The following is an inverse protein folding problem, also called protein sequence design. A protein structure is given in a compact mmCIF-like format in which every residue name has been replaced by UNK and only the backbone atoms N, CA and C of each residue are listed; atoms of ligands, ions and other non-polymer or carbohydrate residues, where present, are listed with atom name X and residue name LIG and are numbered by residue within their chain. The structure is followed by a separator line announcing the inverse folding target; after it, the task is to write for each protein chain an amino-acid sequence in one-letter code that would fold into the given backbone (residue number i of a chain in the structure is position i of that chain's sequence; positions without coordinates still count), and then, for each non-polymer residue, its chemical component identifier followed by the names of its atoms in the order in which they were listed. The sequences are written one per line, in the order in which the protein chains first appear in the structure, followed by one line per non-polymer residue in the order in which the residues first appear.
data_IF_368979389181
#
_entry.id   IF_368979389181
#
_cell.length_a   1.000
_cell.length_b   1.000
_cell.length_c   1.000
_cell.angle_alpha   90.00
_cell.angle_beta   90.00
_cell.angle_gamma   90.00
#
_symmetry.space_group_name_H-M   'P 1'
#
loop_
_entity.id
_entity.type
_entity.pdbx_description
1 polymer ?
#
# COMPACT_ATOMS: atom_id res chain seq x y z
N UNK A 1 -27.80 -20.69 7.09
CA UNK A 1 -27.17 -21.29 5.99
C UNK A 1 -26.65 -19.70 5.96
N UNK A 2 -24.82 -19.99 6.18
CA UNK A 2 -24.13 -18.63 5.88
C UNK A 2 -23.91 -18.27 4.07
N UNK A 3 -24.65 -17.48 3.38
CA UNK A 3 -24.35 -17.19 1.93
C UNK A 3 -23.12 -17.13 1.94
N UNK A 4 -22.48 -17.40 0.21
CA UNK A 4 -21.28 -16.97 -0.26
C UNK A 4 -21.41 -15.58 -0.62
N UNK A 5 -22.84 -15.11 -0.78
CA UNK A 5 -23.08 -13.43 -1.49
C UNK A 5 -23.93 -12.61 -0.48
N UNK A 6 -23.92 -11.75 -0.48
CA UNK A 6 -24.73 -10.90 0.30
C UNK A 6 -25.94 -10.18 -0.41
N UNK A 7 -26.87 -10.67 -0.12
CA UNK A 7 -28.57 -10.01 -1.09
C UNK A 7 -28.38 -8.78 -0.88
N UNK A 8 -29.52 -8.44 -2.49
CA UNK A 8 -29.76 -7.10 -2.80
C UNK A 8 -30.37 -6.09 -1.24
N UNK A 9 -30.02 -5.27 -1.41
CA UNK A 9 -30.23 -4.31 -0.08
C UNK A 9 -30.23 -4.71 1.23
N UNK A 10 -29.14 -5.87 1.32
CA UNK A 10 -28.69 -5.73 2.77
C UNK A 10 -27.70 -4.33 3.54
N UNK A 11 -28.34 -4.19 4.41
CA UNK A 11 -27.67 -2.53 5.37
C UNK A 11 -26.13 -2.66 5.51
N UNK A 12 -25.66 -3.78 5.36
CA UNK A 12 -24.12 -4.01 5.71
C UNK A 12 -23.58 -3.94 4.67
N UNK A 13 -23.86 -3.77 3.50
CA UNK A 13 -23.36 -3.69 1.65
C UNK A 13 -23.66 -1.53 1.57
N UNK A 14 -24.28 -1.27 2.00
CA UNK A 14 -24.63 -0.05 1.84
C UNK A 14 -23.26 0.76 3.18
N UNK A 15 -23.50 0.16 4.27
CA UNK A 15 -22.35 0.56 5.43
C UNK A 15 -20.74 0.63 5.34
N UNK A 16 -20.25 -0.89 4.40
CA UNK A 16 -19.22 -1.28 4.03
C UNK A 16 -18.76 -0.26 2.62
N UNK A 17 -20.13 -0.09 1.77
CA UNK A 17 -19.69 0.80 0.69
C UNK A 17 -19.13 2.30 1.16
N UNK A 18 -19.68 3.05 1.94
CA UNK A 18 -19.47 4.25 2.25
C UNK A 18 -17.90 4.18 2.89
N UNK A 19 -17.82 3.22 3.83
CA UNK A 19 -16.55 3.34 4.79
C UNK A 19 -15.83 3.04 3.62
N UNK A 20 -15.49 2.33 2.77
CA UNK A 20 -14.77 2.11 1.97
C UNK A 20 -13.93 3.37 0.73
N UNK A 21 -15.44 3.97 0.37
CA UNK A 21 -15.62 5.08 -0.24
C UNK A 21 -15.46 6.44 0.06
N UNK A 22 -15.05 6.41 1.86
CA UNK A 22 -14.74 7.69 2.50
C UNK A 22 -13.32 7.33 3.11
N UNK A 23 -12.38 6.19 2.71
CA UNK A 23 -10.73 5.70 3.38
C UNK A 23 -10.63 5.81 2.12
N UNK A 24 -11.00 5.69 0.60
CA UNK A 24 -10.50 6.06 -0.32
C UNK A 24 -9.77 7.60 -0.55
N UNK A 25 -11.71 7.84 -0.32
CA UNK A 25 -11.42 9.87 -0.43
C UNK A 25 -10.49 10.31 0.47
N UNK A 26 -10.33 9.69 2.12
CA UNK A 26 -9.55 10.45 2.87
C UNK A 26 -7.53 10.10 2.71
N UNK A 27 -7.42 8.83 1.81
CA UNK A 27 -6.06 8.35 1.14
C UNK A 27 -5.70 9.63 -0.20
N UNK A 28 -6.96 9.74 -0.83
CA UNK A 28 -6.83 10.58 -1.98
C UNK A 28 -6.62 12.49 -1.04
N UNK A 29 -7.57 12.42 -0.39
CA UNK A 29 -6.97 13.85 0.62
C UNK A 29 -5.69 14.08 0.84
N UNK A 30 -5.52 12.74 1.96
CA UNK A 30 -3.80 13.06 2.92
C UNK A 30 -2.88 13.11 1.65
N UNK A 31 -3.16 12.76 0.40
CA UNK A 31 -2.42 12.80 -0.58
C UNK A 31 -2.14 13.78 -1.18
N UNK A 32 -3.45 14.76 -1.28
CA UNK A 32 -3.07 16.01 -1.88
C UNK A 32 -2.76 17.09 -0.92
N UNK A 33 -2.96 16.83 0.42
CA UNK A 33 -2.60 17.71 1.37
C UNK A 33 -0.58 17.64 1.24
N UNK A 34 -0.25 16.32 0.87
CA UNK A 34 1.10 15.90 1.14
C UNK A 34 1.78 16.76 0.07
N UNK A 35 0.93 16.30 -1.34
CA UNK A 35 1.79 17.07 -2.53
C UNK A 35 1.18 19.03 -2.36
N UNK A 36 0.73 19.46 -1.77
CA UNK A 36 0.45 20.90 -1.45
C UNK A 36 1.37 20.99 -0.49
N UNK A 37 1.63 20.63 0.19
CA UNK A 37 2.75 20.70 1.67
C UNK A 37 3.91 21.01 1.23
N UNK A 38 4.21 19.73 -0.07
CA UNK A 38 5.76 19.50 -0.06
C UNK A 38 5.84 20.69 -1.51
N UNK A 39 5.14 20.62 -2.25
CA UNK A 39 5.09 21.76 -3.41
C UNK A 39 5.00 23.24 -3.43
N UNK A 40 4.40 23.57 -2.43
CA UNK A 40 4.68 24.81 -1.85
C UNK A 40 5.82 25.65 -1.32
N UNK A 41 6.78 26.00 -1.16
CA UNK A 41 7.99 26.33 -0.61
C UNK A 41 7.39 27.10 0.76
N UNK A 42 6.93 28.26 0.57
CA UNK A 42 6.42 28.98 2.24
C UNK A 42 5.36 27.96 2.82
N UNK A 43 5.40 26.57 2.47
CA UNK A 43 5.21 25.56 4.12
C UNK A 43 6.56 24.38 4.16
N UNK A 44 7.06 24.30 2.58
CA UNK A 44 8.16 22.68 3.15
C UNK A 44 9.21 23.72 3.78
N UNK A 45 9.22 24.77 3.49
CA UNK A 45 10.88 25.21 4.50
C UNK A 45 10.56 25.78 6.12
N UNK A 46 9.12 25.50 6.10
CA UNK A 46 8.23 25.43 7.83
C UNK A 46 7.78 24.11 8.32
N UNK A 47 8.23 22.91 7.91
CA UNK A 47 7.64 21.84 8.37
C UNK A 47 8.34 21.31 9.31
N UNK A 48 8.45 20.63 10.29
CA UNK A 48 8.72 20.09 11.27
C UNK A 48 9.60 18.48 11.04
N UNK A 49 8.70 18.49 9.60
CA UNK A 49 9.45 17.08 9.26
C UNK A 49 10.09 17.26 7.74
N UNK A 50 10.86 18.28 7.50
CA UNK A 50 11.03 18.55 6.51
C UNK A 50 12.41 18.14 5.65
N UNK A 51 13.22 16.96 6.80
CA UNK A 51 14.53 16.14 6.57
C UNK A 51 13.74 14.96 6.38
N UNK A 52 14.51 13.91 6.35
CA UNK A 52 15.01 12.71 6.34
C UNK A 52 14.28 11.71 7.95
N UNK A 53 13.61 11.28 8.07
CA UNK A 53 13.30 9.93 7.03
C UNK A 53 11.92 10.30 6.56
N UNK A 54 11.32 11.36 6.55
CA UNK A 54 9.73 11.78 6.19
C UNK A 54 9.95 12.07 4.04
N UNK A 55 11.01 12.62 3.93
CA UNK A 55 10.81 12.50 2.54
C UNK A 55 11.11 10.89 1.71
N UNK A 56 11.90 10.14 2.41
CA UNK A 56 12.00 8.76 1.83
C UNK A 56 10.21 8.56 1.70
N UNK A 57 9.44 8.15 2.84
CA UNK A 57 8.14 8.12 3.10
C UNK A 57 7.01 8.55 2.05
N UNK A 58 7.53 10.11 1.97
CA UNK A 58 6.86 10.33 1.42
C UNK A 58 7.01 10.37 -0.27
N UNK A 59 7.94 9.70 -0.70
CA UNK A 59 8.33 9.62 -2.01
C UNK A 59 7.83 8.38 -2.41
N UNK A 60 7.53 7.44 -1.49
CA UNK A 60 6.98 5.74 -1.58
C UNK A 60 5.07 5.92 -1.87
N UNK A 61 5.04 7.12 -1.06
CA UNK A 61 3.16 7.36 -0.65
C UNK A 61 3.09 7.83 -2.20
N UNK A 62 3.31 8.39 -3.12
CA UNK A 62 3.33 9.33 -4.17
C UNK A 62 3.28 7.72 -5.40
N UNK A 63 3.65 6.31 -5.07
CA UNK A 63 3.55 5.64 -6.05
C UNK A 63 2.33 4.76 -5.29
N UNK A 64 2.91 4.31 -3.77
CA UNK A 64 2.01 3.39 -3.32
C UNK A 64 0.22 3.64 -3.14
N UNK A 65 0.02 5.05 -2.88
CA UNK A 65 -1.39 5.14 -2.51
C UNK A 65 -1.89 5.30 -4.07
N UNK A 66 -1.57 6.11 -4.81
CA UNK A 66 -2.09 5.90 -6.79
C UNK A 66 -2.29 4.39 -6.99
N UNK A 67 -1.53 3.11 -6.44
CA UNK A 67 -1.31 2.37 -7.01
C UNK A 67 -2.67 1.17 -5.86
N UNK A 68 -2.79 1.45 -5.13
CA UNK A 68 -3.67 1.33 -4.09
C UNK A 68 -5.47 1.50 -4.02
N UNK A 69 -5.24 2.99 -4.56
CA UNK A 69 -6.54 3.71 -5.17
C UNK A 69 -6.40 2.75 -6.49
N UNK A 70 -5.90 2.53 -7.19
CA UNK A 70 -6.72 2.16 -8.58
C UNK A 70 -6.61 0.55 -8.46
N UNK A 71 -6.27 -0.14 -7.23
CA UNK A 71 -6.58 -1.30 -7.18
C UNK A 71 -7.79 -1.38 -6.78
N UNK A 72 -8.66 -0.47 -5.75
CA UNK A 72 -9.48 -0.56 -5.23
C UNK A 72 -10.84 0.03 -6.01
N UNK A 73 -9.99 1.21 -7.05
CA UNK A 73 -11.67 1.25 -7.67
C UNK A 73 -11.72 0.27 -9.36
N UNK A 74 -10.60 -0.39 -9.49
CA UNK A 74 -11.01 -1.24 -9.95
C UNK A 74 -12.01 -2.38 -9.22
N UNK A 75 -11.68 -3.30 -8.27
CA UNK A 75 -12.74 -3.56 -7.86
C UNK A 75 -14.07 -3.05 -7.23
N UNK A 76 -14.23 -1.97 -7.52
CA UNK A 76 -15.45 -1.43 -6.62
C UNK A 76 -16.21 -1.45 -7.90
N UNK A 77 -15.72 -0.75 -9.40
CA UNK A 77 -16.41 -1.03 -10.68
C UNK A 77 -17.20 -2.58 -10.80
N UNK A 78 -17.04 -3.51 -10.15
CA UNK A 78 -17.47 -5.10 -10.11
C UNK A 78 -18.39 -5.34 -9.24
N UNK A 79 -18.84 -4.12 -8.01
CA UNK A 79 -19.41 -4.53 -6.71
C UNK A 79 -20.77 -3.45 -7.17
N UNK A 80 -21.81 -4.20 -8.19
CA UNK A 80 -23.19 -4.13 -8.72
C UNK A 80 -24.24 -4.01 -7.55
N UNK A 81 -24.96 -2.80 -7.40
CA UNK A 81 -25.63 -2.57 -6.86
C UNK A 81 -26.99 -3.10 -6.63
N UNK A 82 -27.19 -3.72 -7.76
CA UNK A 82 -28.10 -4.28 -7.84
C UNK A 82 -28.05 -6.42 -8.09
N UNK A 83 -27.20 -6.31 -7.96
CA UNK A 83 -26.38 -7.66 -8.15
C UNK A 83 -26.20 -8.59 -6.65
N UNK A 84 -26.25 -9.71 -6.90
CA UNK A 84 -25.67 -10.74 -5.68
C UNK A 84 -24.23 -9.86 -5.28
N UNK A 85 -23.84 -9.66 -4.44
CA UNK A 85 -22.34 -9.23 -4.54
C UNK A 85 -22.04 -10.23 -3.43
N UNK A 86 -20.83 -10.73 -3.69
CA UNK A 86 -19.65 -12.24 -3.15
C UNK A 86 -18.91 -10.96 -2.18
N UNK A 87 -19.30 -11.92 -1.01
CA UNK A 87 -18.53 -11.78 0.22
C UNK A 87 -17.36 -11.35 0.43
N UNK A 88 -16.09 -12.00 -0.97
CA UNK A 88 -14.89 -12.01 -0.89
C UNK A 88 -14.91 -10.68 -1.70
N UNK A 89 -15.05 -10.18 -2.73
CA UNK A 89 -14.68 -9.11 -3.30
C UNK A 89 -14.71 -7.73 -2.89
N UNK A 90 -16.08 -8.10 -1.15
CA UNK A 90 -16.10 -6.80 -0.61
C UNK A 90 -15.04 -6.68 0.70
N UNK A 91 -14.79 -7.54 1.04
CA UNK A 91 -13.75 -7.76 1.87
C UNK A 91 -12.34 -7.41 1.62
N UNK A 92 -11.96 -8.14 -0.03
CA UNK A 92 -10.91 -7.72 -0.49
C UNK A 92 -10.81 -5.94 -0.42
N UNK A 93 -11.49 -5.30 -1.49
CA UNK A 93 -11.90 -4.28 -1.16
C UNK A 93 -11.61 -3.41 0.30
N UNK A 94 -12.41 -3.74 1.20
CA UNK A 94 -11.91 -2.98 2.49
C UNK A 94 -10.40 -3.38 2.77
N UNK A 95 -9.69 -4.53 2.91
CA UNK A 95 -8.78 -5.08 2.78
C UNK A 95 -7.55 -4.19 2.22
N UNK A 96 -7.78 -3.86 0.95
CA UNK A 96 -7.42 -2.24 -0.11
C UNK A 96 -7.49 -1.32 0.71
N UNK A 97 -8.82 -0.34 1.25
CA UNK A 97 -8.88 0.68 2.15
C UNK A 97 -7.77 0.78 3.20
N UNK A 98 -8.25 -0.65 3.61
CA UNK A 98 -7.25 -0.79 4.99
C UNK A 98 -6.03 -0.28 5.03
N UNK A 99 -5.31 -0.99 3.70
CA UNK A 99 -3.68 -0.56 3.66
C UNK A 99 -3.50 0.38 2.88
N UNK A 100 -4.23 1.24 2.14
CA UNK A 100 -4.31 2.03 2.13
C UNK A 100 -4.03 3.57 3.37
N UNK A 101 -4.89 3.05 4.00
CA UNK A 101 -4.87 3.57 5.35
C UNK A 101 -4.04 3.51 6.06
N UNK A 102 -3.60 2.59 6.40
CA UNK A 102 -2.02 1.39 6.59
C UNK A 102 -1.00 2.59 6.37
N UNK A 103 -0.76 2.81 4.99
CA UNK A 103 0.40 3.25 4.04
C UNK A 103 0.31 5.03 5.10
N UNK A 104 -0.81 5.87 4.81
CA UNK A 104 -0.91 6.75 5.41
C UNK A 104 -0.37 6.96 6.78
N UNK A 105 -1.67 5.90 7.72
CA UNK A 105 -0.70 5.98 9.10
C UNK A 105 0.94 6.20 8.92
N UNK A 106 1.26 5.18 8.27
CA UNK A 106 2.47 5.34 8.55
C UNK A 106 3.69 6.01 7.90
N UNK A 107 3.34 7.15 7.16
CA UNK A 107 3.74 8.34 6.59
C UNK A 107 3.47 9.34 8.06
N UNK A 108 2.21 9.45 8.44
CA UNK A 108 1.99 10.56 9.68
C UNK A 108 2.81 10.31 11.28
N UNK A 109 2.76 8.46 10.95
CA UNK A 109 3.96 8.13 12.45
C UNK A 109 5.30 8.81 11.90
N UNK A 110 5.75 8.76 11.24
CA UNK A 110 7.27 9.90 10.79
C UNK A 110 7.00 10.52 10.79
N UNK A 111 6.30 11.28 10.62
CA UNK A 111 5.68 13.13 10.87
C UNK A 111 5.75 13.18 12.15
N UNK A 112 4.89 12.94 12.72
CA UNK A 112 4.88 12.92 14.21
C UNK A 112 6.05 12.06 15.28
N UNK A 113 7.30 11.66 14.47
CA UNK A 113 8.54 11.26 15.09
C UNK A 113 8.93 12.19 15.10
N UNK A 114 9.18 13.30 13.91
CA UNK A 114 10.16 14.64 13.27
C UNK A 114 9.44 15.23 14.31
N UNK A 115 8.04 15.65 14.74
CA UNK A 115 7.90 16.38 15.76
C UNK A 115 8.25 16.47 17.24
N UNK A 116 8.00 15.13 17.78
CA UNK A 116 8.87 14.79 18.90
C UNK A 116 10.24 15.52 18.96
N UNK A 117 11.14 14.78 18.06
CA UNK A 117 12.38 14.80 17.56
C UNK A 117 12.89 16.45 17.59
N UNK A 118 11.94 17.11 17.55
CA UNK A 118 11.72 18.85 17.64
C UNK A 118 12.98 19.26 16.70
N UNK A 119 13.26 18.48 15.64
CA UNK A 119 14.92 19.47 14.80
C UNK A 119 14.03 20.45 14.36
N UNK A 120 14.86 21.96 14.50
CA UNK A 120 14.00 23.12 13.84
C UNK A 120 12.85 23.76 14.95
N UNK A 121 12.93 23.97 15.97
CA UNK A 121 12.19 24.42 16.72
C UNK A 121 12.53 25.59 17.03
N UNK A 122 13.46 26.10 16.49
CA UNK A 122 13.88 28.05 16.80
C UNK A 122 12.80 28.28 15.45
N UNK A 123 12.81 27.70 14.24
CA UNK A 123 12.35 28.11 12.61
C UNK A 123 10.66 28.22 12.95
N UNK A 124 9.94 27.47 14.37
CA UNK A 124 8.60 27.27 14.37
C UNK A 124 7.94 28.28 14.20
N UNK A 125 6.63 28.72 13.79
CA UNK A 125 5.91 29.54 13.56
C UNK A 125 4.52 29.37 13.39
N UNK A 126 3.39 30.47 13.33
CA UNK A 126 1.74 30.61 13.59
C UNK A 126 1.93 28.76 12.58
N UNK A 127 2.20 29.35 11.36
CA UNK A 127 1.69 28.43 9.91
C UNK A 127 2.43 26.90 10.65
N UNK A 128 3.73 26.69 11.02
CA UNK A 128 3.94 25.05 11.25
C UNK A 128 2.74 24.77 12.75
N UNK A 129 1.83 25.44 14.05
CA UNK A 129 0.88 25.46 14.20
C UNK A 129 -0.22 24.51 13.69
N UNK A 130 -0.28 25.46 12.40
CA UNK A 130 -1.63 25.20 11.67
C UNK A 130 -1.44 23.76 10.79
N UNK A 131 0.02 23.46 10.43
CA UNK A 131 0.24 22.13 9.83
C UNK A 131 0.20 20.91 11.21
N UNK A 132 0.26 21.32 12.55
CA UNK A 132 0.51 20.13 13.41
C UNK A 132 -1.09 20.20 13.99
N UNK A 133 -1.92 21.11 13.69
CA UNK A 133 -3.21 21.13 13.80
C UNK A 133 -4.00 19.84 12.95
N UNK A 134 -3.41 20.21 11.14
CA UNK A 134 -3.99 19.23 10.09
C UNK A 134 -3.48 18.09 10.27
N UNK A 135 -1.96 17.73 10.38
CA UNK A 135 -1.66 16.65 11.28
C UNK A 135 -2.37 15.99 11.82
N UNK A 136 -2.69 16.57 13.06
CA UNK A 136 -4.02 16.13 14.44
C UNK A 136 -5.01 15.30 13.49
N UNK A 137 -5.70 16.32 12.98
CA UNK A 137 -7.19 16.08 12.04
C UNK A 137 -6.72 14.89 11.38
N UNK A 138 -6.09 14.90 10.44
CA UNK A 138 -5.86 13.93 9.82
C UNK A 138 -5.24 12.42 10.17
N UNK A 139 -4.44 12.58 11.14
CA UNK A 139 -3.88 10.83 12.16
C UNK A 139 -5.10 11.11 12.73
N UNK A 140 -6.61 11.70 13.35
CA UNK A 140 -8.06 11.21 14.10
C UNK A 140 -8.34 10.41 12.94
N UNK A 141 -8.65 11.18 12.24
CA UNK A 141 -9.82 10.75 10.89
C UNK A 141 -8.87 9.39 10.19
N UNK A 142 -7.62 9.07 10.29
CA UNK A 142 -7.63 8.15 9.48
C UNK A 142 -7.08 6.77 10.52
N UNK A 143 -6.95 6.54 11.76
CA UNK A 143 -7.08 5.80 12.55
C UNK A 143 -8.80 5.48 12.88
N UNK A 144 -9.29 6.63 12.97
CA UNK A 144 -11.06 6.19 12.88
C UNK A 144 -11.63 5.55 11.66
N UNK A 145 -11.36 5.88 10.67
CA UNK A 145 -11.42 5.21 9.43
C UNK A 145 -10.80 3.98 9.11
N UNK A 146 -9.45 3.41 9.59
CA UNK A 146 -9.12 2.16 10.04
C UNK A 146 -9.91 1.70 10.93
N UNK A 147 -10.38 1.80 11.74
CA UNK A 147 -11.06 1.14 12.67
C UNK A 147 -12.58 0.40 12.25
N UNK A 148 -13.41 1.70 11.15
CA UNK A 148 -14.52 1.27 10.80
C UNK A 148 -14.21 0.46 9.61
N UNK A 149 -13.05 0.36 8.89
CA UNK A 149 -13.46 -0.70 8.01
C UNK A 149 -12.89 -1.98 8.93
N UNK A 150 -12.10 -2.00 9.66
CA UNK A 150 -11.68 -2.89 10.51
C UNK A 150 -12.86 -3.61 11.30
N UNK A 151 -13.90 -3.24 12.29
CA UNK A 151 -15.33 -3.23 12.22
C UNK A 151 -16.04 -4.11 11.03
N UNK A 152 -16.61 -3.15 9.63
CA UNK A 152 -16.48 -3.08 8.73
C UNK A 152 -16.17 -5.35 7.95
N UNK A 153 -14.87 -5.13 7.76
CA UNK A 153 -14.70 -6.25 7.62
C UNK A 153 -15.20 -7.31 8.26
N UNK A 154 -15.14 -7.70 9.90
CA UNK A 154 -15.69 -8.48 10.53
C UNK A 154 -17.00 -8.63 10.47
N UNK A 155 -17.94 -7.58 10.50
CA UNK A 155 -19.28 -7.55 10.05
C UNK A 155 -19.14 -8.55 8.76
N UNK A 156 -18.59 -7.96 7.46
CA UNK A 156 -19.11 -9.06 6.61
C UNK A 156 -18.77 -10.38 6.69
N UNK A 157 -17.67 -10.54 7.00
CA UNK A 157 -17.06 -12.00 7.56
C UNK A 157 -17.75 -12.93 8.67
N UNK A 158 -19.09 -12.09 9.85
CA UNK A 158 -19.76 -12.85 10.38
C UNK A 158 -20.76 -13.18 9.55
N UNK A 159 -21.18 -12.43 8.40
CA UNK A 159 -22.65 -12.73 7.55
C UNK A 159 -22.12 -13.52 6.32
N UNK A 160 -21.44 -13.69 6.24
CA UNK A 160 -21.08 -14.91 4.83
C UNK A 160 -19.56 -15.84 4.98
N UNK A 161 -19.52 -16.79 4.23
CA UNK A 161 -18.59 -17.71 3.61
C UNK A 161 -17.62 -16.40 2.75
N UNK A 162 -16.37 -16.26 2.59
CA UNK A 162 -15.71 -16.23 1.47
C UNK A 162 -15.64 -17.40 0.90
N UNK A 163 -16.35 -17.53 -0.12
CA UNK A 163 -16.12 -18.56 -1.24
C UNK A 163 -14.57 -18.77 -2.00
N UNK A 164 -14.87 -19.78 -2.86
CA UNK A 164 -13.25 -19.61 -3.97
C UNK A 164 -13.79 -19.03 -4.90
N UNK A 165 -13.98 -17.63 -5.07
CA UNK A 165 -14.53 -16.59 -6.24
C UNK A 165 -13.05 -16.43 -6.68
N UNK A 166 -13.62 -15.62 -7.75
CA UNK A 166 -12.30 -14.83 -8.53
C UNK A 166 -11.71 -14.43 -8.52
N UNK A 167 -9.83 -14.84 -8.60
CA UNK A 167 -9.17 -14.06 -8.05
C UNK A 167 -9.12 -12.34 -8.63
N UNK A 168 -8.18 -11.76 -8.40
CA UNK A 168 -7.81 -10.33 -8.35
C UNK A 168 -7.77 -10.19 -9.90
N UNK A 169 -6.96 -10.95 -10.65
CA UNK A 169 -6.08 -11.16 -11.68
C UNK A 169 -8.33 -11.28 -12.85
N UNK A 170 -8.77 -11.95 -13.00
CA UNK A 170 -9.28 -12.76 -12.95
C UNK A 170 -10.86 -11.20 -13.35
N UNK A 171 -10.50 -10.67 -12.30
CA UNK A 171 -11.80 -9.58 -12.11
C UNK A 171 -11.27 -8.42 -12.66
N UNK A 172 -9.96 -8.40 -12.95
CA UNK A 172 -8.87 -7.13 -13.85
C UNK A 172 -9.44 -7.19 -15.43
N UNK A 173 -9.83 -8.65 -15.59
CA UNK A 173 -10.33 -8.87 -16.87
C UNK A 173 -11.46 -8.91 -17.40
N UNK A 174 -12.02 -9.10 -16.50
CA UNK A 174 -13.84 -8.97 -16.48
C UNK A 174 -13.84 -7.32 -16.69
N UNK A 175 -13.27 -6.63 -15.72
CA UNK A 175 -13.63 -5.02 -16.21
C UNK A 175 -12.97 -4.80 -17.65
N UNK A 176 -11.36 -5.16 -18.08
CA UNK A 176 -11.18 -4.78 -19.49
C UNK A 176 -12.19 -4.88 -20.53
N UNK A 177 -12.89 -6.49 -19.91
CA UNK A 177 -13.64 -6.93 -20.79
C UNK A 177 -15.06 -5.93 -21.25
N UNK A 178 -15.63 -5.67 -19.81
CA UNK A 178 -16.69 -4.70 -20.31
C UNK A 178 -16.06 -2.92 -20.58
N UNK A 179 -14.77 -2.54 -20.10
CA UNK A 179 -14.90 -1.51 -20.98
C UNK A 179 -14.14 -1.79 -22.34
N UNK A 180 -13.91 -3.01 -23.01
CA UNK A 180 -13.67 -2.74 -24.18
C UNK A 180 -15.30 -2.79 -24.97
N UNK A 181 -16.35 -3.42 -23.84
CA UNK A 181 -17.77 -3.58 -24.66
C UNK A 181 -18.22 -1.91 -24.91
N UNK A 182 -17.69 -0.92 -24.07
CA UNK A 182 -18.52 0.80 -24.29
C UNK A 182 -17.54 1.35 -25.57
N UNK A 183 -16.41 0.37 -26.21
CA UNK A 183 -16.25 1.37 -27.40
C UNK A 183 -16.51 1.62 -28.51
N UNK A 184 -17.69 0.85 -28.92
CA UNK A 184 -18.60 0.90 -29.80
C UNK A 184 -17.46 -0.03 -31.30
N UNK A 185 -17.07 0.75 -32.03
CA UNK A 185 -16.48 0.46 -33.47
C UNK A 185 -15.06 -0.08 -33.32
N UNK A 186 -14.18 0.25 -32.09
CA UNK A 186 -13.11 -0.54 -32.00
C UNK A 186 -13.19 -1.35 -30.74
N UNK A 187 -14.52 -2.27 -30.51
CA UNK A 187 -14.40 -3.07 -29.55
C UNK A 187 -13.81 -4.55 -29.89
N UNK A 188 -14.18 -4.53 -31.46
CA UNK A 188 -12.85 -5.65 -31.93
C UNK A 188 -11.55 -6.16 -31.59
N UNK A 189 -10.66 -4.73 -31.76
CA UNK A 189 -9.54 -4.54 -31.26
C UNK A 189 -9.20 -4.72 -29.76
N UNK A 190 -9.97 -4.38 -28.77
CA UNK A 190 -10.25 -3.51 -27.29
C UNK A 190 -10.52 -5.16 -27.13
N UNK A 191 -11.09 -6.11 -27.60
CA UNK A 191 -11.55 -7.36 -26.99
C UNK A 191 -10.12 -8.40 -26.74
N UNK A 192 -9.84 -7.94 -28.41
CA UNK A 192 -8.21 -8.66 -28.66
C UNK A 192 -7.18 -8.34 -28.05
N UNK A 193 -7.00 -6.94 -27.75
CA UNK A 193 -6.01 -6.90 -26.62
C UNK A 193 -6.37 -7.54 -25.26
N UNK A 194 -7.51 -7.42 -24.61
CA UNK A 194 -7.64 -7.90 -23.27
C UNK A 194 -7.44 -9.20 -23.24
N UNK A 195 -8.02 -9.92 -24.52
CA UNK A 195 -7.49 -11.63 -24.84
C UNK A 195 -6.21 -12.14 -24.38
N UNK A 196 -5.30 -11.22 -25.20
CA UNK A 196 -4.15 -10.97 -25.45
C UNK A 196 -3.39 -10.69 -24.07
N UNK A 197 -3.66 -9.59 -23.31
CA UNK A 197 -2.97 -9.22 -22.11
C UNK A 197 -3.27 -10.98 -21.19
N UNK A 198 -4.71 -11.22 -21.10
CA UNK A 198 -4.72 -12.55 -20.25
C UNK A 198 -3.89 -13.86 -20.52
N UNK A 199 -3.98 -13.83 -21.70
CA UNK A 199 -3.35 -15.31 -22.32
C UNK A 199 -1.66 -15.03 -22.09
N UNK A 200 -1.30 -14.10 -22.35
CA UNK A 200 0.31 -13.41 -22.19
C UNK A 200 0.83 -13.21 -20.90
N UNK A 201 0.31 -11.70 -20.40
CA UNK A 201 0.48 -11.09 -19.13
C UNK A 201 0.31 -12.18 -17.97
N UNK A 202 -1.05 -11.70 -17.95
CA UNK A 202 -1.31 -12.28 -16.33
C UNK A 202 -1.11 -13.94 -16.50
N UNK A 203 -1.59 -14.67 -17.14
CA UNK A 203 -0.55 -15.97 -17.44
C UNK A 203 0.36 -16.10 -16.88
N UNK A 204 1.57 -14.94 -17.10
CA UNK A 204 2.97 -14.78 -16.65
C UNK A 204 2.54 -14.37 -15.29
N UNK A 205 1.99 -13.89 -14.57
CA UNK A 205 1.84 -12.96 -13.03
C UNK A 205 1.53 -13.72 -12.55
N UNK A 206 1.03 -14.90 -12.68
CA UNK A 206 0.21 -15.96 -12.01
C UNK A 206 0.87 -17.36 -12.18
N UNK A 207 2.16 -17.33 -12.97
CA UNK A 207 3.15 -18.41 -13.00
C UNK A 207 4.25 -18.11 -12.21
N UNK A 208 4.52 -16.51 -12.46
CA UNK A 208 5.66 -15.96 -12.01
C UNK A 208 5.37 -14.73 -10.54
N UNK A 209 4.43 -14.82 -9.75
CA UNK A 209 4.38 -13.27 -8.90
C UNK A 209 5.10 -12.53 -8.51
N UNK A 210 6.79 -13.44 -7.73
CA UNK A 210 7.71 -12.67 -7.64
C UNK A 210 8.82 -12.20 -8.37
N UNK A 211 8.96 -12.61 -9.65
CA UNK A 211 9.39 -12.23 -10.53
C UNK A 211 8.70 -10.80 -11.62
N UNK A 212 7.14 -10.54 -11.73
CA UNK A 212 6.74 -9.56 -11.95
C UNK A 212 6.04 -8.67 -10.95
N UNK A 213 6.66 -8.97 -9.42
CA UNK A 213 6.31 -8.38 -8.63
C UNK A 213 8.16 -7.19 -8.50
N UNK A 214 8.77 -8.18 -9.19
CA UNK A 214 10.28 -7.18 -9.01
C UNK A 214 10.06 -6.12 -10.36
N UNK A 215 9.78 -6.86 -11.75
CA UNK A 215 9.65 -6.22 -13.19
C UNK A 215 8.44 -4.82 -12.19
N UNK A 216 7.68 -5.09 -11.57
CA UNK A 216 6.63 -3.89 -11.37
C UNK A 216 7.58 -2.89 -10.65
N UNK A 217 8.43 -3.20 -9.35
CA UNK A 217 8.81 -2.41 -8.05
C UNK A 217 10.23 -1.86 -9.45
N UNK A 218 10.69 -2.28 -10.03
CA UNK A 218 11.92 -1.65 -11.37
C UNK A 218 11.39 -0.67 -11.79
N UNK A 219 9.99 -1.16 -12.86
CA UNK A 219 9.03 -0.02 -13.64
C UNK A 219 8.84 1.52 -12.68
N UNK A 220 8.35 1.09 -11.77
CA UNK A 220 7.47 2.13 -10.94
C UNK A 220 8.44 2.62 -10.15
N UNK A 221 10.26 2.69 -10.10
CA UNK A 221 11.00 3.25 -9.36
C UNK A 221 11.89 4.17 -10.82
N UNK A 222 11.67 3.64 -11.74
CA UNK A 222 12.66 4.26 -13.04
C UNK A 222 12.06 5.90 -12.95
N UNK A 223 11.14 6.54 -12.94
CA UNK A 223 10.81 8.04 -13.11
C UNK A 223 11.53 8.66 -11.80
N UNK A 224 11.46 8.06 -10.48
CA UNK A 224 11.98 8.80 -9.90
C UNK A 224 13.85 8.43 -10.02
N UNK A 225 14.31 7.53 -10.62
CA UNK A 225 15.65 7.70 -10.73
C UNK A 225 16.07 9.01 -11.87
N UNK A 226 14.89 8.83 -13.07
CA UNK A 226 15.46 10.04 -13.91
C UNK A 226 15.21 11.33 -13.02
N UNK A 227 14.56 11.36 -12.34
CA UNK A 227 14.45 12.84 -12.14
C UNK A 227 15.18 13.10 -11.00
N UNK A 228 15.72 12.40 -10.30
CA UNK A 228 17.48 12.33 -9.72
C UNK A 228 18.20 12.78 -10.46
N UNK A 229 18.31 12.04 -11.87
CA UNK A 229 19.41 11.94 -12.47
C UNK A 229 19.80 13.37 -13.61
N UNK A 230 18.28 13.86 -13.46
CA UNK A 230 18.27 14.57 -14.66
C UNK A 230 18.08 16.47 -14.39
N UNK A 231 17.36 16.10 -12.58
CA UNK A 231 16.85 17.24 -11.94
C UNK A 231 18.13 17.38 -11.15
N UNK A 232 18.41 16.83 -10.50
CA UNK A 232 19.18 16.83 -9.01
C UNK A 232 20.47 16.92 -9.16
N UNK A 233 20.88 16.08 -10.29
CA UNK A 233 22.50 16.13 -10.87
C UNK A 233 23.34 14.87 -9.93
N UNK A 234 22.64 14.35 -9.45
CA UNK A 234 23.05 13.24 -8.80
C UNK A 234 24.36 12.23 -8.94
N UNK A 235 25.61 12.30 -8.67
CA UNK A 235 26.28 11.44 -8.71
C UNK A 235 26.24 10.06 -8.87
N UNK A 236 27.02 9.45 -10.01
CA UNK A 236 26.41 7.96 -9.89
C UNK A 236 26.03 6.62 -8.89
N UNK A 237 26.85 7.07 -8.15
CA UNK A 237 26.85 6.39 -6.84
C UNK A 237 25.69 6.47 -5.94
N UNK A 238 25.29 7.20 -6.32
CA UNK A 238 24.38 8.11 -4.89
C UNK A 238 22.78 7.81 -5.74
N UNK A 239 22.97 7.68 -7.47
CA UNK A 239 21.69 7.50 -8.41
C UNK A 239 21.65 6.15 -8.10
N UNK A 240 22.60 5.04 -8.25
CA UNK A 240 22.73 3.47 -7.56
C UNK A 240 21.97 3.05 -6.57
N UNK A 241 22.16 4.04 -5.41
CA UNK A 241 22.16 3.74 -4.25
C UNK A 241 20.20 3.80 -4.19
N UNK A 242 19.96 4.99 -4.50
CA UNK A 242 18.86 5.50 -4.13
C UNK A 242 17.61 4.92 -5.15
N UNK A 243 18.23 4.45 -6.39
CA UNK A 243 17.31 3.23 -7.01
C UNK A 243 17.17 1.69 -6.65
N UNK A 244 18.33 0.73 -6.01
CA UNK A 244 18.17 -0.23 -5.46
C UNK A 244 17.29 0.22 -4.08
N UNK A 245 17.08 0.80 -3.19
CA UNK A 245 17.02 1.31 -1.96
C UNK A 245 15.38 1.60 -2.40
N UNK A 246 14.80 1.95 -3.45
CA UNK A 246 13.32 2.45 -3.49
C UNK A 246 12.79 1.54 -4.95
N UNK A 247 13.32 0.69 -5.88
CA UNK A 247 12.99 -0.25 -6.27
C UNK A 247 12.44 -1.91 -5.18
N UNK A 248 13.72 -1.77 -4.25
CA UNK A 248 13.61 -2.97 -3.11
C UNK A 248 12.18 -2.59 -2.03
N UNK A 249 12.05 -1.37 -1.80
CA UNK A 249 10.96 -1.11 -0.68
C UNK A 249 9.87 -1.40 -1.57
N UNK A 250 9.70 -1.06 -2.78
CA UNK A 250 8.60 -1.04 -3.53
C UNK A 250 8.28 -2.43 -4.07
N UNK A 251 9.53 -3.83 -4.51
CA UNK A 251 9.16 -4.81 -4.25
C UNK A 251 8.97 -5.49 -3.37
N UNK A 252 9.26 -5.08 -1.77
CA UNK A 252 9.20 -5.57 -0.39
C UNK A 252 7.55 -5.10 -0.14
N UNK A 253 6.99 -4.01 -0.93
CA UNK A 253 5.58 -3.79 -0.77
C UNK A 253 4.53 -4.76 -1.23
N UNK A 254 5.16 -4.57 -2.72
CA UNK A 254 4.19 -5.36 -3.61
C UNK A 254 3.84 -7.11 -3.26
N UNK A 255 5.20 -7.35 -2.55
CA UNK A 255 5.27 -9.05 -2.44
C UNK A 255 4.05 -8.98 -1.08
N UNK A 256 4.47 -7.88 -0.32
CA UNK A 256 3.80 -8.17 0.98
C UNK A 256 2.07 -7.90 1.09
N UNK A 257 2.27 -6.79 0.01
CA UNK A 257 0.42 -6.21 -0.38
C UNK A 257 0.03 -7.00 -1.29
N UNK A 258 0.62 -8.06 -1.93
CA UNK A 258 0.27 -8.59 -3.01
C UNK A 258 -0.10 -10.14 -1.96
N UNK A 259 0.48 -10.74 -1.36
CA UNK A 259 0.36 -11.72 0.32
C UNK A 259 -0.91 -10.87 0.83
N UNK A 260 -1.24 -9.90 1.20
CA UNK A 260 -2.28 -9.35 2.26
C UNK A 260 -3.44 -9.16 1.53
N UNK A 261 -3.69 -8.90 0.38
CA UNK A 261 -4.80 -8.73 -0.82
C UNK A 261 -5.07 -10.42 -1.51
N UNK A 262 -4.33 -11.67 -1.31
CA UNK A 262 -4.49 -12.39 -2.16
C UNK A 262 -4.52 -11.97 -3.63
N UNK A 263 -3.96 -11.34 -4.08
CA UNK A 263 -3.52 -10.52 -5.38
C UNK A 263 -3.67 -11.99 -6.53
N UNK A 264 -2.54 -12.82 -5.94
CA UNK A 264 -2.38 -14.04 -6.58
C UNK A 264 -2.44 -15.30 -5.67
N UNK A 265 -3.20 -16.19 -5.63
CA UNK A 265 -3.27 -17.43 -5.03
C UNK A 265 -1.66 -17.94 -4.47
N UNK A 266 -1.33 -18.22 -3.49
CA UNK A 266 0.02 -18.68 -3.30
C UNK A 266 -0.03 -20.03 -3.52
N UNK A 267 1.28 -20.52 -4.55
CA UNK A 267 1.29 -21.99 -4.82
C UNK A 267 1.70 -22.79 -3.99
N UNK A 268 2.20 -22.36 -2.65
CA UNK A 268 2.95 -23.06 -1.52
C UNK A 268 2.54 -22.21 -0.12
N UNK A 269 2.26 -23.02 0.84
CA UNK A 269 1.75 -23.13 1.89
C UNK A 269 2.61 -21.56 3.21
N UNK A 270 3.66 -22.01 2.51
CA UNK A 270 4.63 -21.05 3.45
C UNK A 270 6.04 -20.23 2.35
N UNK A 271 6.39 -18.96 2.46
CA UNK A 271 7.21 -18.81 1.63
C UNK A 271 8.23 -18.80 1.91
N UNK A 272 9.40 -19.15 0.88
CA UNK A 272 10.72 -19.26 1.29
C UNK A 272 11.88 -18.51 2.06
N UNK A 273 12.31 -19.02 2.51
CA UNK A 273 13.44 -17.98 3.70
C UNK A 273 13.89 -16.52 3.17
N UNK A 274 15.00 -16.73 1.93
CA UNK A 274 14.87 -16.07 1.14
C UNK A 274 14.25 -15.08 0.70
N UNK A 275 12.96 -14.99 0.02
CA UNK A 275 11.96 -13.79 0.01
C UNK A 275 11.89 -12.80 1.59
N UNK A 276 11.44 -13.80 2.46
CA UNK A 276 10.81 -13.49 3.65
C UNK A 276 12.08 -12.27 3.87
N UNK A 277 14.02 -13.02 4.41
CA UNK A 277 14.93 -11.99 4.35
C UNK A 277 15.02 -10.93 2.98
N UNK A 278 14.86 -11.05 2.19
CA UNK A 278 14.88 -10.39 0.93
C UNK A 278 13.81 -9.63 1.04
N UNK A 279 12.62 -8.83 2.22
CA UNK A 279 11.48 -8.38 1.86
C UNK A 279 11.87 -7.40 3.32
N UNK A 280 12.53 -8.26 4.30
CA UNK A 280 13.18 -7.45 6.07
C UNK A 280 14.49 -6.87 5.24
N UNK A 281 15.23 -7.19 4.62
CA UNK A 281 16.44 -6.58 4.50
C UNK A 281 16.05 -5.01 3.58
N UNK A 282 15.18 -5.02 2.36
CA UNK A 282 14.49 -3.86 1.60
C UNK A 282 13.64 -2.99 2.81
N UNK A 283 13.04 -3.60 3.88
CA UNK A 283 12.27 -2.81 4.56
C UNK A 283 13.00 -1.66 5.56
N UNK A 284 14.40 -3.16 6.27
CA UNK A 284 15.44 -2.49 6.93
C UNK A 284 16.36 -1.51 6.41
N UNK A 285 16.59 -1.73 5.35
CA UNK A 285 17.59 -1.02 5.03
C UNK A 285 17.01 0.27 4.02
N UNK A 286 15.70 0.47 3.87
CA UNK A 286 14.69 1.96 3.13
C UNK A 286 15.05 2.73 4.93
N UNK A 287 14.17 2.30 6.01
CA UNK A 287 14.26 2.80 7.10
C UNK A 287 15.73 3.60 7.39
N UNK A 288 16.89 2.76 7.23
CA UNK A 288 18.16 2.78 7.71
C UNK A 288 18.58 3.86 6.58
N UNK A 289 18.01 4.43 5.59
CA UNK A 289 18.27 4.80 4.24
C UNK A 289 17.96 6.52 4.48
N UNK A 290 16.57 5.98 5.03
CA UNK A 290 15.47 7.38 5.78
C UNK A 290 16.26 8.09 6.47
N UNK A 291 16.98 7.54 7.19
CA UNK A 291 17.55 7.67 8.60
C UNK A 291 19.20 8.26 8.46
N UNK A 292 19.56 8.73 7.00
CA UNK A 292 20.95 8.73 7.06
C UNK A 292 21.49 9.46 7.72
N UNK A 293 20.87 10.87 7.24
CA UNK A 293 21.34 12.33 7.36
C UNK A 293 21.71 12.26 8.98
N UNK A 294 20.69 11.67 9.58
CA UNK A 294 20.46 12.01 11.06
C UNK A 294 21.69 10.95 12.09
N UNK A 295 21.81 9.77 11.08
CA UNK A 295 22.84 9.04 11.63
C UNK A 295 24.58 9.57 11.45
N UNK A 296 24.62 10.59 10.17
CA UNK A 296 25.94 10.93 9.91
C UNK A 296 26.37 12.05 10.36
N UNK A 297 25.25 12.75 11.27
CA UNK A 297 25.52 14.60 11.78
C UNK A 297 25.22 14.24 13.20
N UNK A 298 24.47 12.80 13.60
CA UNK A 298 24.66 12.87 15.20
C UNK A 298 24.38 11.55 15.41
N UNK A 299 25.95 11.07 15.80
CA UNK A 299 25.95 9.68 15.98
C UNK A 299 26.11 9.41 17.85
N UNK A 300 24.85 9.57 18.55
CA UNK A 300 24.48 9.02 19.73
C UNK A 300 24.24 8.15 19.61
N UNK A 301 24.93 6.96 20.73
CA UNK A 301 24.74 5.37 20.91
C UNK A 301 23.04 5.28 20.73
N UNK A 302 22.12 6.35 21.68
CA UNK A 302 20.76 6.30 21.50
C UNK A 302 20.23 6.17 20.60
N UNK A 303 20.61 6.99 19.35
CA UNK A 303 19.71 7.08 18.24
C UNK A 303 20.16 5.92 17.54
N UNK A 304 21.30 5.47 17.08
CA UNK A 304 21.91 3.95 16.47
C UNK A 304 20.97 3.21 16.89
N UNK A 305 20.63 3.09 18.53
CA UNK A 305 20.22 1.52 19.26
C UNK A 305 18.91 1.68 18.72
N UNK A 306 17.63 3.20 18.87
CA UNK A 306 16.26 2.71 18.66
C UNK A 306 16.23 2.70 17.38
N UNK A 307 17.27 2.95 16.13
CA UNK A 307 16.64 3.05 14.76
C UNK A 307 17.19 1.31 14.23
N UNK A 308 18.12 0.72 14.91
CA UNK A 308 18.35 -0.85 14.86
C UNK A 308 17.37 -1.71 15.49
N UNK A 309 16.80 -1.01 16.19
CA UNK A 309 15.12 -1.72 17.13
C UNK A 309 14.54 -1.30 16.66
N UNK A 310 14.28 0.07 15.90
CA UNK A 310 13.02 0.08 14.53
C UNK A 310 13.01 -1.09 13.48
N UNK A 311 14.25 -0.65 13.09
CA UNK A 311 14.48 -1.76 11.58
C UNK A 311 13.89 -3.15 12.22
N UNK A 312 14.56 -3.79 13.11
CA UNK A 312 14.56 -5.02 14.13
C UNK A 312 12.63 -5.49 14.14
N UNK A 313 12.32 -4.45 14.71
CA UNK A 313 10.82 -4.38 15.33
C UNK A 313 10.20 -4.52 13.56
N UNK A 314 10.59 -3.35 12.53
CA UNK A 314 9.55 -3.55 11.26
C UNK A 314 10.13 -4.53 10.38
N UNK A 315 11.28 -5.86 10.68
CA UNK A 315 11.66 -6.61 10.41
C UNK A 315 10.62 -7.98 10.82
N UNK A 316 10.91 -8.05 11.88
CA UNK A 316 10.02 -8.50 13.33
C UNK A 316 8.65 -8.83 13.29
N UNK A 317 7.87 -7.95 12.63
CA UNK A 317 6.60 -7.28 12.06
C UNK A 317 6.01 -7.82 11.21
N UNK A 318 6.80 -7.65 10.09
CA UNK A 318 7.27 -8.41 8.32
C UNK A 318 7.31 -9.86 8.65
N UNK A 319 8.16 -10.55 9.46
CA UNK A 319 8.19 -12.13 9.41
C UNK A 319 6.75 -12.46 10.34
N UNK A 320 6.82 -11.98 11.08
CA UNK A 320 5.52 -12.41 12.12
C UNK A 320 4.11 -12.06 10.77
N UNK A 321 3.90 -11.20 10.24
CA UNK A 321 2.98 -10.92 9.37
C UNK A 321 3.01 -11.93 8.51
N UNK A 322 4.09 -12.30 7.55
CA UNK A 322 4.16 -13.43 6.59
C UNK A 322 4.12 -14.76 7.14
N UNK A 323 4.25 -15.18 8.19
CA UNK A 323 4.21 -16.35 9.40
C UNK A 323 3.18 -16.45 9.38
N UNK A 324 2.23 -15.41 10.22
CA UNK A 324 0.77 -15.70 10.86
C UNK A 324 -0.09 -16.24 9.48
N UNK A 325 0.36 -15.49 8.51
CA UNK A 325 -0.64 -15.59 6.77
C UNK A 325 -0.16 -17.44 6.62
N UNK A 326 1.01 -17.85 7.00
CA UNK A 326 1.45 -19.45 6.77
C UNK A 326 0.54 -20.48 7.40
N UNK A 327 0.79 -19.81 8.92
CA UNK A 327 0.31 -20.77 10.02
C UNK A 327 -1.71 -20.84 10.05
N UNK A 328 -2.62 -19.81 9.58
CA UNK A 328 -4.13 -19.74 9.49
C UNK A 328 -4.19 -20.73 8.58
N UNK A 329 -3.53 -21.34 7.51
CA UNK A 329 -3.96 -22.33 6.33
C UNK A 329 -3.30 -23.45 6.48
N UNK A 330 -2.66 -24.17 7.37
CA UNK A 330 -2.81 -25.40 7.71
C UNK A 330 -3.83 -25.96 8.51
N UNK A 331 -4.94 -26.18 7.34
CA UNK A 331 -6.02 -27.44 8.19
C UNK A 331 -5.01 -28.77 9.53
N UNK A 332 -5.87 -28.49 10.64
CA UNK A 332 -5.87 -29.69 11.19
C UNK A 332 -5.50 -30.90 10.58
N UNK A 333 -4.46 -31.32 10.84
CA UNK A 333 -4.22 -32.69 10.20
C UNK A 333 -5.31 -33.48 10.54
N UNK A 334 -6.07 -34.25 9.69
CA UNK A 334 -6.94 -35.39 10.16
C UNK A 334 -6.32 -36.40 10.82
N UNK A 335 -6.96 -36.02 12.26
CA UNK A 335 -6.82 -37.09 13.31
C UNK A 335 -7.08 -39.30 12.72
N UNK A 336 -6.32 -39.51 12.66
CA UNK A 336 -6.31 -40.75 12.70
C UNK A 336 -6.70 -41.63 13.44
#
# INVERSE_FOLDING_TARGET
MKGTDLAVGEPVRRRAGLVILASLALACLFAAVTVVSKETPALALRQPWQDDPYDVLVSLDFVLLPLLVALGVLRVQLCRRYELLPVRRLVDVLRVAGAALGVCLATELAEWVAVALGRHRASWTTVTGLQLAALTVLTALTITALMLVRRASRRVMLLGRAASQPDWLADAVAVGVRAAGVLGRDRGWALAVVRWTDARVITRVRTQPIAAAGILAVLLALPFVAAKVVIECYPAPLVILSFVFLAGSLFAFVVVIGAYLLLVPPRRATPPAWLITAVVAFTAGTVTFAFHDSLLTHQTVSGLGALYFGAALAAATVSLALQKLGHLRTPPAPRR
#
